data_IF_321467803484
#
_entry.id   IF_321467803484
#
_cell.length_a   1.000
_cell.length_b   1.000
_cell.length_c   1.000
_cell.angle_alpha   90.00
_cell.angle_beta   90.00
_cell.angle_gamma   90.00
#
_symmetry.space_group_name_H-M   'P 1'
#
loop_
_entity.id
_entity.type
_entity.pdbx_description
1 polymer ?
#
# COMPACT_ATOMS: atom_id res chain seq x y z
N UNK A 1 -7.19 -20.36 4.67
CA UNK A 1 -6.26 -19.47 5.44
C UNK A 1 -5.31 -20.07 4.78
N UNK A 2 -4.38 -19.16 4.07
CA UNK A 2 -3.34 -19.02 3.28
C UNK A 2 -2.29 -18.17 4.57
N UNK A 3 -1.10 -18.48 4.98
CA UNK A 3 -0.59 -17.79 6.18
C UNK A 3 0.37 -17.10 5.36
N UNK A 4 0.89 -17.60 3.88
CA UNK A 4 1.93 -16.44 3.33
C UNK A 4 0.89 -15.18 3.12
N UNK A 5 -0.37 -15.23 2.74
CA UNK A 5 -0.87 -14.12 2.76
C UNK A 5 -1.04 -13.30 3.97
N UNK A 6 -1.61 -13.42 5.19
CA UNK A 6 -1.39 -12.70 6.58
C UNK A 6 0.11 -12.61 6.43
N UNK A 7 1.34 -12.88 6.26
CA UNK A 7 2.49 -12.82 6.24
C UNK A 7 2.80 -11.40 5.75
N UNK A 8 2.34 -11.49 4.43
CA UNK A 8 2.48 -10.55 3.47
C UNK A 8 1.71 -9.59 3.81
N UNK A 9 0.49 -9.66 3.99
CA UNK A 9 0.06 -8.62 4.58
C UNK A 9 0.87 -7.48 5.72
N UNK A 10 1.11 -8.25 6.95
CA UNK A 10 2.31 -7.36 8.13
C UNK A 10 3.05 -7.35 7.58
N UNK A 11 4.26 -7.37 6.59
CA UNK A 11 5.00 -6.96 5.92
C UNK A 11 4.72 -5.85 5.14
N UNK A 12 3.69 -6.04 4.40
CA UNK A 12 3.75 -5.00 3.79
C UNK A 12 3.06 -3.42 4.49
N UNK A 13 1.90 -3.72 5.91
CA UNK A 13 1.69 -2.47 6.44
C UNK A 13 2.86 -1.94 6.92
N UNK A 14 4.20 -3.00 7.62
CA UNK A 14 5.63 -1.82 8.19
C UNK A 14 6.50 -1.80 7.30
N UNK A 15 6.68 -2.29 6.07
CA UNK A 15 7.16 -1.92 4.88
C UNK A 15 7.00 -0.52 3.97
N UNK A 16 5.95 -0.23 4.48
CA UNK A 16 5.21 1.53 4.37
C UNK A 16 4.88 2.10 5.34
N UNK A 17 5.30 1.90 6.35
CA UNK A 17 5.72 3.07 7.47
C UNK A 17 6.25 4.47 7.52
N UNK A 18 7.56 4.34 7.05
CA UNK A 18 8.08 5.42 6.23
C UNK A 18 7.89 6.24 4.97
N UNK A 19 6.45 6.00 4.88
CA UNK A 19 5.83 6.26 3.01
C UNK A 19 5.86 8.27 3.93
N UNK A 20 6.54 9.02 3.17
CA UNK A 20 6.20 10.92 3.52
C UNK A 20 5.21 11.04 3.04
N UNK A 21 4.34 11.98 3.76
CA UNK A 21 3.32 12.51 3.62
C UNK A 21 3.03 14.23 3.08
N UNK A 22 1.89 14.57 2.68
CA UNK A 22 2.08 15.61 2.36
C UNK A 22 0.72 15.80 2.80
N UNK A 23 0.20 17.21 2.89
CA UNK A 23 -1.00 18.38 3.43
C UNK A 23 -1.50 18.75 2.44
N UNK A 24 -2.61 18.15 2.17
CA UNK A 24 -3.48 18.57 0.94
C UNK A 24 -4.81 18.99 1.90
N UNK A 25 -5.47 20.03 1.22
CA UNK A 25 -6.93 20.41 1.38
C UNK A 25 -8.21 19.77 0.71
N UNK A 26 -8.80 19.30 0.95
CA UNK A 26 -9.76 18.41 0.48
C UNK A 26 -11.25 18.87 0.77
N UNK A 27 -12.16 18.77 -0.14
CA UNK A 27 -13.73 19.47 0.12
C UNK A 27 -13.62 18.54 0.95
N UNK A 28 -14.08 18.28 2.13
CA UNK A 28 -14.61 17.53 3.24
C UNK A 28 -16.81 17.64 3.14
N UNK A 29 -17.53 16.80 3.50
CA UNK A 29 -18.76 16.84 3.78
C UNK A 29 -19.34 18.44 4.22
N UNK A 30 -18.84 19.06 5.06
CA UNK A 30 -18.88 20.50 5.72
C UNK A 30 -17.82 21.63 5.72
N UNK A 31 -17.27 21.32 4.09
CA UNK A 31 -16.06 22.23 4.08
C UNK A 31 -14.95 21.88 3.66
N UNK A 32 -13.88 22.93 3.59
CA UNK A 32 -12.43 22.25 3.42
C UNK A 32 -11.87 21.64 4.84
N UNK A 33 -11.05 20.79 4.30
CA UNK A 33 -10.21 20.15 5.80
C UNK A 33 -8.85 19.66 4.85
N UNK A 34 -8.14 20.00 6.00
CA UNK A 34 -6.73 19.78 5.82
C UNK A 34 -6.13 18.06 6.44
N UNK A 35 -6.22 17.32 5.27
CA UNK A 35 -5.80 16.09 5.60
C UNK A 35 -4.20 15.83 5.44
N UNK A 36 -3.21 14.46 5.97
CA UNK A 36 -2.53 13.88 5.10
C UNK A 36 -2.89 12.97 4.13
N UNK A 37 -2.04 13.19 2.90
CA UNK A 37 -1.92 12.09 1.86
C UNK A 37 -0.35 11.61 1.97
N UNK A 38 -0.33 10.06 0.98
CA UNK A 38 0.94 9.78 0.92
C UNK A 38 1.20 10.71 -0.54
N UNK A 39 2.82 11.02 -0.11
CA UNK A 39 3.48 11.99 -1.12
C UNK A 39 4.00 10.78 -2.28
N UNK A 40 3.76 11.52 -3.61
CA UNK A 40 4.34 10.66 -4.55
C UNK A 40 3.62 9.99 -5.48
N UNK A 41 4.25 9.24 -6.61
CA UNK A 41 3.14 8.26 -7.48
C UNK A 41 3.32 6.68 -6.81
N UNK A 42 2.20 6.22 -7.95
CA UNK A 42 1.62 4.85 -7.43
C UNK A 42 3.04 3.97 -7.41
N UNK A 43 2.58 2.74 -5.78
CA UNK A 43 3.95 2.40 -5.48
C UNK A 43 3.90 1.01 -6.38
N UNK A 44 5.25 1.04 -6.69
CA UNK A 44 5.67 -0.48 -7.67
C UNK A 44 5.51 -1.89 -6.74
N UNK A 45 4.75 -2.92 -6.88
CA UNK A 45 5.29 -4.28 -6.35
C UNK A 45 5.81 -5.40 -7.08
N UNK A 46 7.15 -5.58 -7.60
CA UNK A 46 8.08 -6.86 -7.82
C UNK A 46 8.38 -8.14 -7.71
N UNK A 47 7.36 -8.73 -7.63
CA UNK A 47 7.51 -10.25 -7.46
C UNK A 47 8.70 -10.58 -7.84
N UNK A 48 9.21 -11.65 -7.01
CA UNK A 48 10.12 -12.57 -7.91
C UNK A 48 9.30 -14.24 -7.50
N UNK A 49 9.21 -14.50 -9.11
CA UNK A 49 8.16 -15.26 -9.24
C UNK A 49 9.25 -16.69 -9.02
N UNK A 50 8.74 -17.87 -8.93
CA UNK A 50 6.95 -18.20 -8.32
C UNK A 50 7.15 -17.84 -6.80
N UNK A 51 7.88 -17.78 -5.91
CA UNK A 51 7.36 -17.84 -4.64
C UNK A 51 6.97 -16.59 -4.03
N UNK A 52 7.05 -15.54 -4.79
CA UNK A 52 6.17 -14.24 -4.67
C UNK A 52 4.90 -13.96 -4.67
N UNK A 53 4.65 -15.39 -5.62
CA UNK A 53 2.90 -15.14 -6.05
C UNK A 53 1.83 -15.41 -4.93
N UNK A 54 2.77 -16.29 -3.95
CA UNK A 54 1.69 -16.66 -2.68
C UNK A 54 1.46 -15.39 -1.21
N UNK A 55 2.02 -14.54 -1.69
CA UNK A 55 2.16 -13.35 -0.76
C UNK A 55 1.94 -12.10 -1.47
N UNK A 56 0.85 -12.02 -2.67
CA UNK A 56 0.54 -10.83 -3.55
C UNK A 56 -0.96 -10.47 -3.12
N UNK A 57 -1.69 -11.79 -2.51
CA UNK A 57 -3.02 -11.47 -2.50
C UNK A 57 -2.50 -10.17 -1.02
N UNK A 58 -1.70 -10.52 -0.05
CA UNK A 58 -1.80 -9.87 1.38
C UNK A 58 -1.21 -8.47 1.32
N UNK A 59 -0.34 -8.48 -0.02
CA UNK A 59 0.27 -7.46 0.06
C UNK A 59 -0.55 -6.20 -0.48
N UNK A 60 -1.12 -6.54 -1.66
CA UNK A 60 -2.32 -5.77 -2.04
C UNK A 60 -4.00 -5.87 -1.45
N UNK A 61 -3.76 -5.85 -0.74
CA UNK A 61 -4.22 -5.18 0.51
C UNK A 61 -4.85 -4.58 1.29
N UNK A 62 -3.16 -4.05 1.90
CA UNK A 62 -2.73 -2.99 2.05
C UNK A 62 -2.83 -1.58 1.47
N UNK A 63 -1.73 -2.36 0.29
CA UNK A 63 -1.38 -0.89 -0.59
C UNK A 63 -2.01 -0.85 -2.06
N UNK A 64 -2.94 -0.17 -2.88
CA UNK A 64 -3.01 0.11 -3.99
C UNK A 64 -1.77 0.06 -4.95
N UNK A 65 -1.22 -0.96 -5.46
CA UNK A 65 0.14 -0.72 -5.94
C UNK A 65 -0.06 -1.14 -7.70
N UNK A 66 0.56 -0.86 -8.42
CA UNK A 66 1.29 -1.46 -9.86
C UNK A 66 2.14 -2.77 -9.42
N UNK A 67 1.50 -4.19 -10.41
CA UNK A 67 2.08 -4.83 -10.52
C UNK A 67 3.12 -5.15 -11.40
N UNK A 68 4.27 -5.13 -11.66
CA UNK A 68 5.39 -5.47 -12.97
C UNK A 68 6.14 -6.55 -12.62
N UNK A 69 5.85 -7.10 -13.97
CA UNK A 69 6.80 -8.49 -13.97
C UNK A 69 7.88 -8.22 -14.68
#
# INVERSE_FOLDING_TARGET
MNSASEVGSLLTYEATADLETEKVTIEGWNGPVEIDQIKGKKITVVPILRAGLGMMEGVLENVRARVSA
#
